data_IF_924105359270
#
_entry.id   IF_924105359270
#
_cell.length_a   1.000
_cell.length_b   1.000
_cell.length_c   1.000
_cell.angle_alpha   90.00
_cell.angle_beta   90.00
_cell.angle_gamma   90.00
#
_symmetry.space_group_name_H-M   'P 1'
#
loop_
_entity.id
_entity.type
_entity.pdbx_description
1 polymer ?
#
# COMPACT_ATOMS: atom_id res chain seq x y z
N UNK A 1 -8.64 14.39 24.15
CA UNK A 1 -7.72 13.75 23.93
C UNK A 1 -6.98 14.64 22.33
N UNK A 2 -6.22 15.21 22.90
CA UNK A 2 -5.78 16.12 21.60
C UNK A 2 -5.11 15.10 20.52
N UNK A 3 -6.10 15.16 18.64
CA UNK A 3 -5.18 14.41 17.81
C UNK A 3 -4.00 15.85 17.43
N UNK A 4 -3.29 15.40 17.14
CA UNK A 4 -2.34 16.12 17.46
C UNK A 4 -1.81 16.48 15.85
N UNK A 5 -2.25 17.74 15.10
CA UNK A 5 -2.66 18.43 13.82
C UNK A 5 -1.49 19.07 13.39
N UNK A 6 -0.61 18.00 13.37
CA UNK A 6 1.08 18.77 12.38
C UNK A 6 1.40 18.36 12.11
N UNK A 7 1.73 19.11 10.76
CA UNK A 7 1.72 18.49 9.37
C UNK A 7 3.29 16.99 9.56
N UNK A 8 2.85 16.19 9.09
CA UNK A 8 3.61 14.91 8.97
C UNK A 8 4.63 15.27 8.32
N UNK A 9 6.01 14.73 9.48
CA UNK A 9 7.25 15.15 8.97
C UNK A 9 8.11 14.02 8.44
N UNK A 10 9.16 13.79 8.15
CA UNK A 10 9.85 12.75 7.65
C UNK A 10 9.70 11.36 8.76
N UNK A 11 9.88 11.58 10.23
CA UNK A 11 9.72 10.52 11.21
C UNK A 11 8.53 9.89 11.05
N UNK A 12 7.20 10.68 11.08
CA UNK A 12 5.79 10.22 10.66
C UNK A 12 5.83 9.22 9.89
N UNK A 13 6.15 9.21 8.31
CA UNK A 13 6.16 8.43 6.94
C UNK A 13 7.52 7.49 7.38
N UNK A 14 8.36 7.63 7.97
CA UNK A 14 9.07 6.30 8.63
C UNK A 14 8.26 5.35 9.13
N UNK A 15 7.93 5.83 10.33
CA UNK A 15 6.79 5.10 11.12
C UNK A 15 5.72 4.74 10.37
N UNK A 16 4.91 5.38 9.57
CA UNK A 16 3.78 4.58 8.65
C UNK A 16 4.87 3.40 7.83
N UNK A 17 5.97 3.89 7.20
CA UNK A 17 6.69 2.44 6.43
C UNK A 17 6.83 1.49 7.26
N UNK A 18 7.13 1.98 8.17
CA UNK A 18 7.59 0.36 9.03
C UNK A 18 5.92 -0.03 9.68
N UNK A 19 4.99 1.06 9.79
CA UNK A 19 3.94 -0.23 9.96
C UNK A 19 3.86 -0.68 9.28
N UNK A 20 3.40 -0.41 7.55
CA UNK A 20 3.03 -0.81 6.57
C UNK A 20 4.09 -2.53 6.34
N UNK A 21 5.19 -2.26 6.37
CA UNK A 21 6.40 -3.65 6.21
C UNK A 21 6.57 -4.38 7.51
N UNK A 22 5.70 -4.12 8.27
CA UNK A 22 5.49 -4.52 9.70
C UNK A 22 4.04 -5.81 9.83
N UNK A 23 3.14 -4.81 9.19
CA UNK A 23 1.68 -5.24 8.79
C UNK A 23 1.75 -6.10 7.84
N UNK A 24 2.63 -6.04 6.49
CA UNK A 24 2.54 -6.94 5.23
C UNK A 24 3.91 -7.94 5.51
N UNK A 25 5.00 -7.79 6.15
CA UNK A 25 5.42 -9.27 6.65
C UNK A 25 4.99 -10.43 6.34
N UNK A 26 4.80 -10.99 5.75
CA UNK A 26 4.86 -12.55 5.83
C UNK A 26 3.42 -12.80 4.98
N UNK A 27 2.39 -11.44 4.85
CA UNK A 27 1.23 -11.94 4.39
C UNK A 27 1.51 -11.48 2.64
N UNK A 28 -0.08 -12.35 2.00
CA UNK A 28 0.12 -12.31 0.56
C UNK A 28 -1.46 -11.59 0.35
N UNK A 29 -1.02 -10.86 -0.63
CA UNK A 29 -2.20 -9.52 -1.53
C UNK A 29 -2.37 -10.24 -2.69
N UNK A 30 -3.85 -10.23 -2.61
CA UNK A 30 -4.67 -11.02 -3.79
C UNK A 30 -5.79 -10.02 -4.19
N UNK A 31 -5.72 -10.19 -5.28
CA UNK A 31 -7.08 -9.09 -5.69
C UNK A 31 -6.72 -7.85 -6.34
N UNK A 32 -7.80 -6.86 -6.83
CA UNK A 32 -7.58 -5.72 -7.86
C UNK A 32 -7.46 -4.81 -6.42
N UNK A 33 -6.65 -3.64 -6.70
CA UNK A 33 -6.40 -2.59 -5.83
C UNK A 33 -7.69 -1.94 -6.06
N UNK A 34 -8.39 -1.58 -5.04
CA UNK A 34 -9.61 -0.81 -5.03
C UNK A 34 -10.02 0.08 -4.83
N UNK A 35 -9.53 1.90 -5.80
CA UNK A 35 -9.47 2.81 -5.16
C UNK A 35 -11.22 3.55 -5.39
N UNK A 36 -11.20 4.01 -4.27
CA UNK A 36 -12.55 5.31 -3.80
C UNK A 36 -13.18 5.93 -5.30
N UNK A 37 -14.16 6.03 -5.86
CA UNK A 37 -14.67 7.05 -6.76
C UNK A 37 -14.47 8.46 -6.99
N UNK A 38 -14.50 8.49 -5.42
CA UNK A 38 -14.44 9.79 -4.77
C UNK A 38 -12.44 10.61 -5.10
N UNK A 39 -11.59 9.67 -5.06
CA UNK A 39 -10.64 10.13 -5.50
C UNK A 39 -10.03 10.29 -6.77
N UNK A 40 -10.77 11.60 -7.65
CA UNK A 40 -10.43 11.93 -9.23
C UNK A 40 -9.76 11.87 -9.50
N UNK A 41 -8.67 12.60 -8.35
CA UNK A 41 -7.19 13.39 -8.85
C UNK A 41 -6.49 12.01 -9.42
N UNK A 42 -5.92 11.07 -8.57
CA UNK A 42 -5.50 10.25 -8.65
C UNK A 42 -5.31 9.14 -9.82
N UNK A 43 -4.50 8.45 -10.17
CA UNK A 43 -4.52 7.56 -11.41
C UNK A 43 -5.08 6.33 -10.61
N UNK A 44 -5.64 5.49 -11.55
CA UNK A 44 -6.19 4.16 -11.35
C UNK A 44 -5.08 3.17 -11.16
N UNK A 45 -4.75 2.32 -10.29
CA UNK A 45 -3.60 1.47 -10.04
C UNK A 45 -4.09 0.23 -10.31
N UNK A 46 -4.22 -0.07 -11.83
CA UNK A 46 -3.96 -1.36 -12.60
C UNK A 46 -3.14 -2.45 -12.37
N UNK A 47 -2.79 -3.00 -10.98
CA UNK A 47 -1.92 -3.96 -10.60
C UNK A 47 -2.24 -5.36 -11.21
N UNK A 48 -2.95 -5.90 -12.08
CA UNK A 48 -3.31 -7.12 -12.38
C UNK A 48 -1.92 -8.06 -12.14
N UNK A 49 -1.48 -8.59 -11.01
CA UNK A 49 -1.24 -10.09 -10.62
C UNK A 49 -2.30 -10.71 -9.51
N UNK A 50 -2.02 -12.10 -9.53
CA UNK A 50 -2.92 -12.65 -8.89
C UNK A 50 -2.65 -12.29 -7.31
N UNK A 51 -1.04 -13.03 -7.13
CA UNK A 51 -0.44 -12.55 -5.68
C UNK A 51 0.49 -12.00 -6.11
N UNK A 52 0.53 -10.90 -4.56
CA UNK A 52 1.75 -10.12 -4.79
C UNK A 52 1.80 -9.64 -3.41
N UNK A 53 3.21 -9.27 -3.35
CA UNK A 53 3.72 -8.86 -1.30
C UNK A 53 3.70 -7.60 -1.61
N UNK A 54 3.57 -6.70 -0.51
CA UNK A 54 3.89 -5.28 -0.41
C UNK A 54 5.00 -5.22 0.75
N UNK A 55 5.41 -3.92 -0.09
CA UNK A 55 6.99 -3.28 0.88
C UNK A 55 6.46 -2.03 0.61
N UNK A 56 7.09 -1.42 1.94
CA UNK A 56 7.59 0.46 1.76
C UNK A 56 8.65 0.46 2.37
N UNK A 57 8.74 1.87 1.53
CA UNK A 57 10.04 2.97 1.50
C UNK A 57 9.86 3.95 1.68
N UNK A 58 10.16 4.89 2.85
CA UNK A 58 10.02 6.28 3.27
C UNK A 58 11.47 6.96 2.80
N UNK A 59 11.15 8.22 2.18
CA UNK A 59 12.33 8.48 2.51
C UNK A 59 12.15 10.51 2.29
N UNK A 60 12.09 11.26 2.97
CA UNK A 60 11.72 12.08 3.11
C UNK A 60 10.62 12.45 3.76
N UNK A 61 10.10 13.74 2.80
CA UNK A 61 7.98 13.70 3.00
C UNK A 61 7.55 13.10 2.08
N UNK A 62 7.88 12.16 1.37
CA UNK A 62 7.72 10.63 0.54
C UNK A 62 7.40 9.13 0.78
N UNK A 63 6.57 8.67 0.87
CA UNK A 63 6.73 7.35 1.13
C UNK A 63 6.39 6.67 -0.10
N UNK A 64 6.98 5.65 -0.60
CA UNK A 64 6.47 4.57 -1.71
C UNK A 64 6.28 3.14 -1.32
N UNK A 65 5.05 2.69 -1.54
CA UNK A 65 4.48 1.09 -1.47
C UNK A 65 4.84 0.45 -2.96
N UNK A 66 5.56 -0.65 -2.94
CA UNK A 66 6.15 -1.41 -3.67
C UNK A 66 5.62 -2.36 -3.72
N UNK A 67 5.18 -3.25 -4.73
CA UNK A 67 3.84 -4.35 -4.85
C UNK A 67 4.86 -5.23 -6.17
N UNK A 68 5.18 -6.41 -5.53
CA UNK A 68 5.32 -7.35 -6.15
C UNK A 68 5.06 -8.57 -6.19
N UNK A 69 4.65 -8.80 -7.62
CA UNK A 69 3.58 -9.67 -8.40
C UNK A 69 4.87 -11.28 -7.47
N UNK A 70 3.89 -12.42 -6.59
CA UNK A 70 4.84 -13.45 -6.66
C UNK A 70 3.97 -14.59 -7.70
N UNK A 71 4.85 -14.52 -8.30
CA UNK A 71 4.70 -16.07 -9.33
C UNK A 71 4.52 -17.09 -8.66
N UNK A 72 3.26 -18.01 -8.90
CA UNK A 72 3.18 -18.95 -8.28
C UNK A 72 3.98 -20.12 -8.64
N UNK A 73 5.58 -20.03 -8.65
CA UNK A 73 6.35 -20.80 -8.71
C UNK A 73 7.41 -20.73 -7.80
N UNK A 74 7.15 -21.65 -6.47
CA UNK A 74 8.37 -21.80 -5.48
C UNK A 74 9.15 -21.33 -5.24
N UNK A 75 9.22 -20.72 -3.82
CA UNK A 75 9.98 -20.21 -2.80
C UNK A 75 10.95 -19.16 -3.01
N UNK A 76 11.13 -18.58 -1.80
CA UNK A 76 12.11 -17.23 -1.86
C UNK A 76 13.87 -17.80 -2.65
N UNK A 77 14.09 -17.10 -3.48
CA UNK A 77 15.42 -16.43 -3.64
C UNK A 77 15.20 -15.26 -4.61
N UNK A 78 15.65 -14.21 -4.48
CA UNK A 78 16.34 -13.23 -5.08
C UNK A 78 17.53 -14.36 -6.26
N UNK A 79 17.25 -13.94 -7.43
CA UNK A 79 18.08 -13.62 -8.41
C UNK A 79 17.28 -14.42 -9.85
N UNK A 80 18.00 -13.61 -11.08
CA UNK A 80 17.47 -13.67 -12.70
C UNK A 80 17.30 -15.46 -12.53
N UNK A 81 16.65 -15.86 -13.70
CA UNK A 81 16.79 -16.64 -14.78
C UNK A 81 16.48 -16.11 -15.49
N UNK A 82 17.32 -16.84 -16.49
CA UNK A 82 17.33 -16.71 -18.24
C UNK A 82 16.16 -17.08 -19.29
N UNK A 83 14.89 -16.98 -18.56
CA UNK A 83 13.47 -17.80 -19.36
C UNK A 83 12.78 -16.70 -19.06
N UNK A 84 13.07 -15.49 -19.42
CA UNK A 84 11.36 -14.43 -19.46
C UNK A 84 10.13 -14.60 -18.89
N UNK A 85 10.06 -14.42 -17.72
CA UNK A 85 9.21 -14.80 -16.94
C UNK A 85 9.35 -13.39 -16.28
N UNK A 86 8.90 -12.24 -16.63
CA UNK A 86 8.65 -10.83 -15.71
C UNK A 86 8.49 -10.87 -14.65
N UNK A 87 8.85 -10.41 -13.62
CA UNK A 87 8.31 -10.14 -12.35
C UNK A 87 7.84 -8.81 -12.03
N UNK A 88 6.91 -8.35 -12.18
CA UNK A 88 5.65 -7.72 -12.57
C UNK A 88 6.02 -6.44 -11.06
N UNK A 89 6.65 -5.60 -11.20
CA UNK A 89 6.72 -4.73 -9.76
C UNK A 89 6.60 -3.35 -10.11
N UNK A 90 5.12 -3.11 -9.28
CA UNK A 90 4.77 -1.50 -9.44
C UNK A 90 5.21 -0.60 -7.90
N UNK A 91 5.67 0.46 -8.07
CA UNK A 91 6.12 1.21 -7.52
C UNK A 91 4.82 2.63 -7.09
N UNK A 92 4.41 2.61 -6.07
CA UNK A 92 3.38 3.67 -5.73
C UNK A 92 4.01 4.63 -4.93
N UNK A 93 4.43 5.99 -5.07
CA UNK A 93 4.71 7.07 -4.05
C UNK A 93 3.45 7.72 -3.70
N UNK A 94 3.44 7.89 -2.30
CA UNK A 94 2.59 8.19 -1.66
C UNK A 94 3.55 9.34 -1.06
N UNK A 95 2.13 10.66 -1.26
CA UNK A 95 2.70 11.70 -0.43
C UNK A 95 1.30 12.31 0.78
N UNK A 96 1.42 11.82 2.06
CA UNK A 96 0.49 11.74 3.01
C UNK A 96 -0.55 13.49 3.63
N UNK A 97 0.59 14.15 2.74
CA UNK A 97 -0.49 15.79 3.06
C UNK A 97 -0.49 16.18 3.87
N UNK A 98 -1.64 16.33 4.67
CA UNK A 98 -1.82 16.99 6.29
C UNK A 98 -2.21 15.87 6.87
N UNK A 99 -3.07 14.89 6.28
CA UNK A 99 -3.84 14.11 7.01
C UNK A 99 -3.47 12.48 6.51
N UNK A 100 -3.21 11.99 5.63
CA UNK A 100 -2.60 10.61 5.16
C UNK A 100 -2.64 10.10 6.02
N UNK A 101 -2.87 8.83 6.62
CA UNK A 101 -2.73 7.51 7.30
C UNK A 101 -2.79 5.96 6.76
N UNK A 102 -2.07 5.50 6.82
CA UNK A 102 -2.19 4.01 7.04
C UNK A 102 -2.68 3.28 7.73
N UNK A 103 -4.03 2.74 7.61
CA UNK A 103 -4.52 1.49 8.44
C UNK A 103 -4.72 -0.11 8.29
N UNK A 104 -4.54 -0.83 9.00
CA UNK A 104 -4.51 -2.10 8.73
C UNK A 104 -5.69 -2.97 9.64
N UNK A 105 -6.61 -3.69 9.13
CA UNK A 105 -8.11 -4.00 10.14
C UNK A 105 -8.71 -5.23 8.94
N UNK A 106 -9.66 -5.65 9.42
CA UNK A 106 -10.30 -6.59 8.97
C UNK A 106 -11.17 -5.67 8.04
N UNK A 107 -12.33 -6.40 6.80
CA UNK A 107 -12.22 -5.65 5.35
C UNK A 107 -14.36 -5.10 6.28
N UNK A 108 -14.44 -5.24 7.75
CA UNK A 108 -15.60 -4.95 8.23
C UNK A 108 -15.42 -3.35 8.96
N UNK A 109 -14.21 -2.99 9.07
CA UNK A 109 -13.37 -1.57 10.16
C UNK A 109 -13.05 -0.58 8.67
N UNK A 110 -13.49 -1.04 7.39
CA UNK A 110 -13.01 0.19 6.58
C UNK A 110 -13.19 1.60 6.83
N UNK A 111 -12.74 2.53 6.60
CA UNK A 111 -13.14 3.68 6.94
C UNK A 111 -13.50 4.58 5.85
N UNK A 112 -14.77 5.73 6.06
CA UNK A 112 -15.34 5.67 4.56
C UNK A 112 -14.61 6.65 3.98
N UNK A 113 -13.23 7.14 4.19
CA UNK A 113 -12.37 7.99 3.84
C UNK A 113 -11.35 7.28 3.48
N UNK A 114 -11.17 5.94 3.27
CA UNK A 114 -10.48 4.96 2.42
C UNK A 114 -9.90 5.20 1.21
N UNK A 115 -9.31 5.63 0.60
CA UNK A 115 -9.12 5.88 -0.94
C UNK A 115 -9.05 4.90 -1.50
N UNK A 116 -8.01 4.03 -1.19
CA UNK A 116 -6.97 2.76 -1.86
C UNK A 116 -7.11 1.92 -0.55
N UNK A 117 -7.38 0.48 -1.23
CA UNK A 117 -7.70 -0.17 -0.86
C UNK A 117 -6.71 -2.08 -1.27
N UNK A 118 -5.99 -2.53 -0.36
CA UNK A 118 -5.57 -3.31 -0.44
C UNK A 118 -5.74 -5.03 0.00
N UNK A 119 -6.22 -5.81 -0.56
CA UNK A 119 -6.77 -7.24 0.09
C UNK A 119 -6.03 -8.30 0.38
N UNK A 120 -6.31 -9.09 1.82
CA UNK A 120 -5.22 -10.21 1.53
C UNK A 120 -5.73 -11.32 1.20
N UNK A 121 -4.94 -12.24 0.60
CA UNK A 121 -5.68 -13.49 0.39
C UNK A 121 -5.81 -14.35 1.58
N UNK A 122 -5.14 -13.96 2.85
CA UNK A 122 -4.98 -15.28 3.14
C UNK A 122 -7.01 -14.75 4.68
N UNK A 123 -6.98 -15.67 5.80
CA UNK A 123 -8.19 -15.52 6.71
C UNK A 123 -7.60 -15.77 7.94
N UNK A 124 -8.22 -14.63 8.65
CA UNK A 124 -9.70 -13.67 7.87
C UNK A 124 -8.83 -12.70 7.01
N UNK A 125 -9.67 -12.16 6.07
CA UNK A 125 -9.17 -11.53 5.06
C UNK A 125 -9.34 -9.96 5.83
N UNK A 126 -7.83 -9.33 6.21
CA UNK A 126 -7.13 -8.24 6.22
C UNK A 126 -7.01 -7.18 5.37
N UNK A 127 -7.79 -5.53 5.49
CA UNK A 127 -7.41 -4.90 3.98
C UNK A 127 -6.40 -4.03 4.87
N UNK A 128 -5.42 -3.84 3.59
CA UNK A 128 -5.02 -2.42 3.63
C UNK A 128 -5.28 -1.26 3.00
N UNK A 129 -5.74 -0.20 4.08
CA UNK A 129 -6.14 0.82 3.78
C UNK A 129 -5.64 2.38 3.51
N UNK A 130 -5.16 3.35 2.60
CA UNK A 130 -4.83 4.79 2.85
C UNK A 130 -6.11 5.19 3.06
N UNK A 131 -5.91 6.03 3.97
CA UNK A 131 -7.02 7.05 4.48
C UNK A 131 -7.05 8.48 4.50
N UNK A 132 -7.14 9.44 3.63
CA UNK A 132 -7.15 10.99 3.86
C UNK A 132 -8.23 11.12 3.69
N UNK A 133 -8.65 12.31 4.77
CA UNK A 133 -10.04 12.78 4.90
C UNK A 133 -9.86 14.14 4.11
N UNK A 134 -8.91 14.61 3.90
CA UNK A 134 -8.25 16.26 3.67
C UNK A 134 -8.00 16.09 1.77
N UNK A 135 -8.10 15.16 1.40
CA UNK A 135 -7.74 14.37 -0.03
C UNK A 135 -6.35 15.04 -0.72
N UNK A 136 -5.74 15.83 0.31
CA UNK A 136 -4.31 16.97 -0.40
C UNK A 136 -3.00 15.63 -0.94
N UNK A 137 -3.51 14.05 -0.77
CA UNK A 137 -2.02 12.91 -1.15
C UNK A 137 -2.70 13.10 -3.02
N UNK A 138 -1.26 13.35 -3.30
CA UNK A 138 -0.74 12.97 -4.30
C UNK A 138 -0.22 11.77 -4.67
N UNK A 139 -0.58 10.73 -5.69
CA UNK A 139 -0.49 9.24 -5.96
C UNK A 139 0.32 9.48 -6.93
N UNK A 140 1.65 8.77 -6.82
CA UNK A 140 2.12 8.80 -8.85
C UNK A 140 2.47 7.12 -8.65
N UNK A 141 2.25 6.78 -9.95
CA UNK A 141 2.73 5.19 -10.04
C UNK A 141 3.18 4.99 -11.00
#
# INVERSE_FOLDING_TARGET
>A
MAENSTMPEGPELYKSSQLVNTVCKGRIFSGKIVKSAVNIKNPEVDFAAGDYCIHSESRGKEMAVILTSLNSDGKGKRIKNENGCEQKRMRILFRFGMSGKFTFGPVKDIHKHAHLNFYTKEKPVMVLSFVDVRRFVCLFV
#
